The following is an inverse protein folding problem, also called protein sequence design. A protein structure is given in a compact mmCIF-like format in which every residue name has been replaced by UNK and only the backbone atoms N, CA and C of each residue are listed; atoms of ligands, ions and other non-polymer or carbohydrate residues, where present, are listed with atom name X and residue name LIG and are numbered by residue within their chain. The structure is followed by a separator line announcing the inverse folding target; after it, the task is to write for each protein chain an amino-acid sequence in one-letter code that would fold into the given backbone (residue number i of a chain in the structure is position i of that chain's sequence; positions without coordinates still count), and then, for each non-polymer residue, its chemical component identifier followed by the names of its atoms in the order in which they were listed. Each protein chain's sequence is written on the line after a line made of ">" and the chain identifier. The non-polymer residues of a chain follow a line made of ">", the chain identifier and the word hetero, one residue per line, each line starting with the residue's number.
data_IF_505263368375
#
_entry.id   IF_505263368375
#
_cell.length_a   1.000
_cell.length_b   1.000
_cell.length_c   1.000
_cell.angle_alpha   90.00
_cell.angle_beta   90.00
_cell.angle_gamma   90.00
#
_symmetry.space_group_name_H-M   'P 1'
#
loop_
_entity.id
_entity.type
_entity.pdbx_description
1 polymer ?
#
# COMPACT_ATOMS: atom_id res chain seq x y z
N UNK A 1 -1.06 16.67 -1.62
CA UNK A 1 -0.15 15.66 -1.95
C UNK A 1 0.00 14.69 -0.60
N UNK A 2 -0.61 14.54 0.51
CA UNK A 2 -0.50 13.73 1.69
C UNK A 2 -1.17 12.26 0.82
N UNK A 3 -2.91 12.76 0.26
CA UNK A 3 -3.42 11.52 0.00
C UNK A 3 -2.52 10.63 -1.01
N UNK A 4 -1.89 10.79 -2.06
CA UNK A 4 -1.19 10.04 -2.65
C UNK A 4 0.06 9.25 -1.85
N UNK A 5 0.39 9.40 -1.15
CA UNK A 5 1.42 8.79 0.09
C UNK A 5 1.43 8.04 0.85
N UNK A 6 0.01 8.54 1.36
CA UNK A 6 -0.55 7.65 2.63
C UNK A 6 -1.55 6.36 1.30
N UNK A 7 -2.03 6.53 -0.21
CA UNK A 7 -2.46 5.61 -0.63
C UNK A 7 -1.47 4.49 -1.09
N UNK A 8 -0.37 4.76 -1.66
CA UNK A 8 1.03 4.25 -1.76
C UNK A 8 1.29 3.39 -0.68
N UNK A 9 1.58 4.14 0.35
CA UNK A 9 2.22 3.70 1.95
C UNK A 9 0.93 2.51 2.44
N UNK A 10 -0.03 2.39 2.17
CA UNK A 10 -1.30 1.33 2.45
C UNK A 10 -1.02 -0.38 1.80
N UNK A 11 -1.04 0.59 -0.10
CA UNK A 11 -0.36 -0.68 -0.84
C UNK A 11 0.38 -1.54 -1.10
N UNK A 12 1.55 -0.84 -0.73
CA UNK A 12 2.94 -1.30 -0.58
C UNK A 12 3.49 -2.23 1.42
N UNK A 13 2.84 -1.69 2.19
CA UNK A 13 2.62 -2.05 3.23
C UNK A 13 2.45 -4.07 3.41
N UNK A 14 1.43 -4.34 2.70
CA UNK A 14 0.64 -5.76 2.38
C UNK A 14 1.47 -6.18 1.59
N UNK A 15 2.16 -5.42 1.00
CA UNK A 15 2.84 -6.16 -0.58
C UNK A 15 3.14 -7.58 0.14
N UNK A 16 3.44 -8.88 -0.98
CA UNK A 16 3.80 -10.25 -0.59
C UNK A 16 5.06 -10.22 -0.33
N UNK A 17 6.15 -9.72 -1.18
CA UNK A 17 8.00 -9.39 -0.90
C UNK A 17 8.00 -9.50 0.42
N UNK A 18 7.16 -8.95 1.27
CA UNK A 18 7.52 -8.57 2.98
C UNK A 18 7.55 -9.79 3.57
N UNK A 19 6.61 -10.88 3.19
CA UNK A 19 6.41 -12.29 3.84
C UNK A 19 5.39 -12.12 5.27
N UNK A 20 4.61 -11.02 5.01
CA UNK A 20 3.74 -10.39 5.79
C UNK A 20 4.59 -10.12 7.32
N UNK A 21 5.67 -9.82 7.04
CA UNK A 21 6.75 -9.16 8.34
C UNK A 21 6.74 -7.77 7.97
N UNK A 22 5.70 -6.60 8.88
CA UNK A 22 6.17 -5.35 8.74
C UNK A 22 7.48 -4.35 9.03
N UNK A 23 8.17 -5.13 9.36
CA UNK A 23 9.58 -4.55 9.65
C UNK A 23 10.46 -5.08 8.23
N UNK A 24 10.33 -5.65 7.82
CA UNK A 24 10.65 -5.77 6.09
C UNK A 24 10.39 -4.60 4.68
N UNK A 25 9.07 -4.58 5.23
CA UNK A 25 8.64 -3.11 4.73
C UNK A 25 9.64 -1.87 4.98
N UNK A 26 9.45 -1.61 6.10
CA UNK A 26 10.30 -0.60 6.72
C UNK A 26 11.91 -0.71 6.45
N UNK A 27 12.47 -1.35 6.72
CA UNK A 27 13.71 -2.09 6.04
C UNK A 27 13.56 -1.74 4.58
N UNK A 28 13.24 -1.61 3.94
CA UNK A 28 12.97 -1.77 2.34
C UNK A 28 12.72 0.18 2.21
N UNK A 29 11.89 0.55 2.44
CA UNK A 29 11.80 1.98 2.76
C UNK A 29 12.80 2.95 3.38
N UNK A 30 13.29 3.14 4.58
CA UNK A 30 14.74 2.87 5.07
C UNK A 30 16.15 2.75 3.94
N UNK A 31 16.38 1.69 3.36
CA UNK A 31 17.05 1.70 2.33
C UNK A 31 16.44 2.47 1.19
N UNK A 32 15.50 2.48 0.79
CA UNK A 32 15.35 3.18 -0.83
C UNK A 32 15.82 5.01 0.06
N UNK A 33 15.51 5.29 1.34
CA UNK A 33 15.79 6.99 1.44
C UNK A 33 17.33 6.78 1.73
N UNK A 34 17.67 5.61 2.49
CA UNK A 34 19.47 6.08 2.52
C UNK A 34 20.32 6.31 1.29
N UNK A 35 19.72 5.67 0.39
CA UNK A 35 20.12 5.14 -1.46
C UNK A 35 19.92 7.09 -1.52
N UNK A 36 18.41 7.25 -1.72
CA UNK A 36 18.77 8.75 -2.33
C UNK A 36 18.99 10.01 -1.31
N UNK A 37 19.70 9.59 -0.33
CA UNK A 37 20.52 10.83 0.89
C UNK A 37 21.61 10.60 0.76
N UNK A 38 22.32 9.38 0.05
CA UNK A 38 23.44 9.07 0.62
C UNK A 38 23.39 8.88 1.56
N UNK A 39 22.62 8.62 2.23
CA UNK A 39 22.94 8.29 3.80
C UNK A 39 24.32 7.26 4.49
N UNK A 40 25.26 7.94 5.18
CA UNK A 40 26.50 6.99 5.01
C UNK A 40 26.27 6.58 7.36
N UNK A 41 25.00 7.10 8.07
CA UNK A 41 25.00 6.56 8.87
C UNK A 41 25.24 5.39 8.98
N UNK A 42 25.43 4.71 10.67
CA UNK A 42 25.69 3.21 11.17
C UNK A 42 23.32 3.05 10.60
N UNK A 43 23.23 2.11 9.80
CA UNK A 43 21.69 1.55 9.70
C UNK A 43 21.42 0.27 10.40
N UNK A 44 20.13 0.66 11.66
CA UNK A 44 19.86 -0.48 12.99
C UNK A 44 18.99 -1.06 12.07
N UNK A 45 19.07 -2.43 11.52
CA UNK A 45 18.21 -3.77 11.62
C UNK A 45 18.33 -4.67 12.61
N UNK A 46 17.90 -5.92 12.48
CA UNK A 46 17.62 -7.19 13.00
C UNK A 46 17.39 -7.97 12.26
N UNK A 47 17.30 -9.48 12.17
CA UNK A 47 17.39 -10.33 11.30
C UNK A 47 15.59 -11.03 11.60
N UNK A 48 14.73 -10.28 10.74
CA UNK A 48 13.56 -10.45 11.08
C UNK A 48 13.30 -11.85 10.19
N UNK A 49 13.89 -12.73 9.52
CA UNK A 49 13.69 -14.06 8.85
C UNK A 49 14.39 -14.96 8.90
N UNK A 50 15.00 -14.99 9.94
CA UNK A 50 16.30 -15.92 10.07
C UNK A 50 17.00 -16.71 9.15
N UNK A 51 17.03 -15.82 8.03
CA UNK A 51 17.92 -15.79 6.47
C UNK A 51 19.20 -15.73 7.06
N UNK A 52 20.10 -16.36 6.90
CA UNK A 52 21.94 -16.09 6.88
C UNK A 52 22.25 -14.39 5.87
N UNK A 53 21.54 -13.71 5.09
CA UNK A 53 21.89 -12.96 4.27
C UNK A 53 21.48 -11.65 5.60
N UNK A 54 20.69 -11.95 6.38
CA UNK A 54 20.52 -10.72 7.24
C UNK A 54 21.35 -10.39 8.65
N UNK A 55 22.20 -11.66 8.48
CA UNK A 55 23.01 -11.79 9.84
C UNK A 55 24.57 -11.43 9.28
N UNK A 56 24.62 -11.44 8.02
CA UNK A 56 25.52 -10.98 6.94
C UNK A 56 25.43 -9.31 6.21
N UNK A 57 24.81 -9.30 6.42
CA UNK A 57 24.42 -7.79 6.13
C UNK A 57 24.60 -6.48 7.45
N UNK A 58 23.69 -7.35 8.28
CA UNK A 58 24.25 -6.51 9.76
C UNK A 58 25.93 -6.97 10.34
N UNK A 59 26.23 -7.83 10.18
CA UNK A 59 27.93 -8.38 10.37
C UNK A 59 28.65 -7.18 9.40
N UNK A 60 28.45 -6.65 8.41
CA UNK A 60 29.14 -6.09 7.67
C UNK A 60 28.46 -4.48 7.77
N UNK A 61 27.62 -4.29 8.09
CA UNK A 61 26.99 -2.87 8.18
C UNK A 61 28.02 -2.77 9.80
N UNK A 62 28.02 -3.29 11.16
CA UNK A 62 28.55 -3.18 11.93
C UNK A 62 29.94 -2.82 12.19
N UNK A 63 30.42 -3.63 11.31
CA UNK A 63 32.12 -3.82 10.49
C UNK A 63 32.98 -2.43 9.84
N UNK A 64 31.66 -1.97 9.19
CA UNK A 64 31.81 -0.62 8.27
C UNK A 64 31.54 0.96 8.85
N UNK A 65 31.05 0.68 10.51
CA UNK A 65 30.71 1.50 11.13
C UNK A 65 31.81 2.62 11.53
N UNK A 66 31.30 3.89 10.83
CA UNK A 66 32.03 4.98 11.12
C UNK A 66 32.98 5.16 9.83
N UNK A 67 33.25 4.37 9.22
CA UNK A 67 33.96 4.36 8.10
C UNK A 67 33.49 5.04 6.85
N UNK A 68 32.30 5.80 6.78
CA UNK A 68 31.70 6.42 5.77
C UNK A 68 32.00 5.91 4.47
N UNK A 69 31.14 4.56 4.05
CA UNK A 69 31.55 3.31 3.22
C UNK A 69 29.93 3.24 2.39
N UNK A 70 29.91 3.38 1.31
CA UNK A 70 27.86 3.50 0.32
C UNK A 70 27.51 2.35 1.16
N UNK A 71 26.09 2.42 1.26
CA UNK A 71 25.08 1.49 1.29
C UNK A 71 25.16 0.79 -0.04
N UNK A 72 25.34 1.09 -0.93
CA UNK A 72 25.76 -0.06 -2.26
C UNK A 72 27.15 -1.05 -1.83
N UNK A 73 28.33 -0.70 -1.48
CA UNK A 73 29.03 -1.21 -1.25
C UNK A 73 29.12 -2.48 0.14
N UNK A 74 27.91 -1.75 0.86
CA UNK A 74 27.82 -2.54 1.96
C UNK A 74 27.27 -3.81 1.93
N UNK A 75 26.38 -3.67 1.10
CA UNK A 75 25.16 -4.62 0.71
C UNK A 75 26.41 -5.39 -0.47
N UNK A 76 27.09 -4.48 -1.13
CA UNK A 76 27.95 -5.49 -2.14
C UNK A 76 28.65 -6.38 -1.64
N UNK A 77 29.46 -5.69 -0.46
CA UNK A 77 30.55 -7.02 0.25
C UNK A 77 29.50 -8.21 0.92
N UNK A 78 28.24 -7.65 1.76
CA UNK A 78 27.61 -8.94 1.96
C UNK A 78 26.89 -9.61 1.28
N UNK A 79 26.79 -9.46 -0.14
CA UNK A 79 26.45 -10.69 -1.10
C UNK A 79 27.46 -11.53 -1.34
N UNK A 80 28.73 -10.38 -1.74
CA UNK A 80 30.15 -10.83 -1.78
C UNK A 80 31.18 -12.18 -0.87
N UNK A 81 30.07 -12.18 0.63
CA UNK A 81 30.53 -13.33 1.81
C UNK A 81 29.14 -14.28 1.36
N UNK A 82 28.30 -13.76 1.64
CA UNK A 82 27.45 -14.68 1.27
C UNK A 82 27.48 -15.95 0.28
N UNK A 83 27.38 -15.62 -1.09
CA UNK A 83 28.16 -16.35 -2.16
C UNK A 83 29.60 -16.78 -2.08
N UNK A 84 30.54 -16.29 -1.19
CA UNK A 84 31.83 -17.58 -1.12
C UNK A 84 31.37 -18.25 0.36
N UNK A 85 30.47 -18.16 0.87
CA UNK A 85 30.54 -19.14 1.93
C UNK A 85 29.17 -20.27 1.16
N UNK A 86 28.34 -20.09 -0.19
CA UNK A 86 27.99 -21.02 -1.10
C UNK A 86 25.87 -20.81 -0.78
N UNK A 87 26.15 -19.65 -0.17
CA UNK A 87 24.56 -19.55 -0.04
C UNK A 87 24.08 -18.96 -1.67
N UNK A 88 22.70 -19.14 -1.84
CA UNK A 88 21.84 -18.50 -3.02
C UNK A 88 21.58 -17.38 -2.29
N UNK A 89 22.07 -16.32 -3.38
CA UNK A 89 21.35 -14.60 -3.26
C UNK A 89 19.47 -14.66 -2.76
N UNK A 90 19.33 -14.29 -1.75
CA UNK A 90 18.15 -14.50 -1.43
C UNK A 90 17.75 -12.92 -1.95
N UNK A 91 15.73 -13.40 -2.04
CA UNK A 91 15.19 -12.21 -2.64
C UNK A 91 14.98 -10.57 -2.25
N UNK A 92 15.11 -10.95 -0.83
CA UNK A 92 15.26 -9.44 -0.53
C UNK A 92 16.72 -8.66 -0.82
N UNK A 93 17.77 -9.27 -1.28
CA UNK A 93 18.68 -9.20 -1.49
C UNK A 93 18.72 -8.88 -3.05
N UNK A 94 17.88 -9.51 -3.97
CA UNK A 94 17.53 -9.18 -5.42
C UNK A 94 16.78 -7.38 -5.46
N UNK A 95 15.80 -7.74 -4.84
CA UNK A 95 15.05 -6.07 -4.27
C UNK A 95 15.92 -4.78 -4.23
N UNK A 96 16.95 -5.20 -2.75
CA UNK A 96 17.73 -4.12 -2.88
C UNK A 96 18.59 -3.70 -4.00
N UNK A 97 19.55 -4.84 -4.66
CA UNK A 97 20.16 -4.32 -5.87
C UNK A 97 19.16 -3.38 -6.95
N UNK A 98 18.26 -3.94 -7.28
CA UNK A 98 17.19 -3.54 -7.88
C UNK A 98 16.98 -1.81 -7.72
N UNK A 99 16.69 -1.39 -6.28
CA UNK A 99 16.92 -0.08 -5.66
C UNK A 99 18.15 0.69 -6.22
N UNK A 100 19.42 0.04 -5.74
CA UNK A 100 20.53 0.26 -6.27
C UNK A 100 20.74 0.63 -7.80
N UNK A 101 20.24 0.09 -8.65
CA UNK A 101 20.45 0.71 -10.24
C UNK A 101 19.64 1.66 -10.17
N UNK A 102 18.86 1.88 -9.53
CA UNK A 102 17.60 3.30 -9.55
C UNK A 102 18.59 4.67 -8.78
N UNK A 103 19.73 4.26 -7.94
CA UNK A 103 20.34 5.43 -7.51
C UNK A 103 22.04 5.12 -7.42
N UNK A 104 22.37 5.88 -8.38
CA UNK A 104 23.74 5.54 -8.76
C UNK A 104 24.61 6.18 -7.06
N UNK A 105 25.67 6.10 -7.35
CA UNK A 105 26.94 6.28 -5.95
C UNK A 105 27.36 7.68 -6.53
N UNK A 106 26.70 8.69 -5.65
CA UNK A 106 26.88 10.16 -5.76
C UNK A 106 28.29 10.06 -4.72
N UNK A 107 29.34 11.11 -5.08
CA UNK A 107 29.95 11.87 -3.81
C UNK A 107 29.12 11.93 -3.08
N UNK A 108 29.72 11.44 -1.38
CA UNK A 108 29.61 11.89 -0.56
C UNK A 108 29.60 13.11 0.15
N UNK A 109 28.26 14.05 0.18
CA UNK A 109 28.74 15.79 1.02
C UNK A 109 28.57 15.52 2.76
N UNK A 110 29.57 15.69 3.54
CA UNK A 110 29.23 15.67 4.33
C UNK A 110 28.93 17.05 5.36
N UNK A 111 28.49 17.82 4.53
CA UNK A 111 27.38 19.39 5.27
C UNK A 111 26.35 19.16 4.71
N UNK A 112 25.64 18.25 4.11
CA UNK A 112 24.45 17.64 4.17
C UNK A 112 24.03 16.38 4.88
N UNK A 113 24.77 15.93 5.47
CA UNK A 113 24.83 14.42 6.53
C UNK A 113 23.76 14.71 7.36
N UNK A 114 22.65 14.02 7.53
CA UNK A 114 21.89 14.21 8.50
C UNK A 114 22.36 13.73 9.80
N UNK A 115 21.79 14.36 10.74
CA UNK A 115 22.68 14.50 12.35
C UNK A 115 22.24 12.51 12.81
N UNK A 116 23.19 12.23 13.28
CA UNK A 116 23.17 10.93 13.83
C UNK A 116 21.76 10.18 14.21
N UNK A 117 20.66 11.20 14.86
CA UNK A 117 19.25 10.59 15.33
C UNK A 117 18.47 10.94 14.85
N UNK A 118 18.84 11.44 13.24
CA UNK A 118 17.70 12.52 12.40
C UNK A 118 17.13 10.74 12.02
N UNK A 119 15.66 11.42 11.65
CA UNK A 119 14.93 9.88 11.06
C UNK A 119 14.82 10.15 9.84
N UNK A 120 14.43 8.76 9.19
CA UNK A 120 14.79 8.82 7.66
C UNK A 120 13.25 9.13 7.37
N UNK A 121 13.34 10.56 6.77
CA UNK A 121 12.17 11.19 5.87
C UNK A 121 11.72 10.47 5.00
N UNK A 122 11.13 9.33 4.85
CA UNK A 122 10.53 8.98 3.71
C UNK A 122 9.18 9.96 2.54
N UNK A 123 9.48 10.18 1.29
CA UNK A 123 8.30 11.13 0.39
C UNK A 123 7.76 9.89 -0.30
N UNK A 124 6.88 10.52 -0.79
CA UNK A 124 6.12 9.81 -2.25
C UNK A 124 7.10 9.30 -3.57
N UNK A 125 8.09 9.54 -3.36
CA UNK A 125 9.45 9.23 -5.19
C UNK A 125 9.98 7.76 -4.22
N UNK A 126 9.84 7.94 -2.64
CA UNK A 126 10.58 6.36 -2.21
C UNK A 126 9.80 5.79 -2.25
N UNK A 127 8.54 5.72 -2.05
CA UNK A 127 7.70 4.64 -2.13
C UNK A 127 7.46 4.23 -3.77
N UNK A 128 7.36 5.02 -4.46
CA UNK A 128 7.30 5.14 -5.87
C UNK A 128 8.47 4.08 -6.46
N UNK A 129 9.64 4.34 -6.24
CA UNK A 129 10.96 3.41 -6.08
C UNK A 129 10.72 1.97 -6.07
N UNK A 130 10.57 2.25 -4.44
CA UNK A 130 9.89 0.54 -4.05
C UNK A 130 8.91 0.02 -4.85
N UNK A 131 7.81 0.65 -5.71
CA UNK A 131 6.41 0.27 -6.33
C UNK A 131 7.11 -0.51 -7.71
N UNK A 132 7.92 0.70 -8.24
CA UNK A 132 8.71 0.16 -9.45
C UNK A 132 9.55 -0.94 -9.35
N UNK A 133 10.84 -1.22 -8.10
CA UNK A 133 11.53 -2.39 -7.99
C UNK A 133 10.63 -3.55 -8.05
N UNK A 134 9.96 -3.51 -7.05
CA UNK A 134 8.81 -4.23 -6.89
C UNK A 134 8.03 -5.21 -7.93
N UNK A 135 7.43 -4.37 -9.15
CA UNK A 135 6.85 -4.55 -10.26
C UNK A 135 7.82 -5.05 -11.41
N UNK A 136 8.88 -4.30 -11.57
CA UNK A 136 10.29 -5.08 -12.36
C UNK A 136 10.95 -6.49 -11.76
N UNK A 137 10.67 -6.58 -10.47
CA UNK A 137 11.48 -7.63 -9.78
C UNK A 137 10.59 -9.18 -10.47
N UNK A 138 11.36 -10.03 -11.48
CA UNK A 138 10.79 -11.20 -11.74
C UNK A 138 10.46 -12.25 -10.44
N UNK A 139 8.72 -12.13 -10.58
CA UNK A 139 8.46 -12.53 -9.34
C UNK A 139 8.77 -14.13 -9.23
N UNK A 140 9.17 -15.16 -8.28
CA UNK A 140 8.76 -16.56 -7.99
C UNK A 140 7.45 -16.44 -8.07
N UNK A 141 6.33 -16.08 -8.21
CA UNK A 141 5.10 -16.03 -8.65
C UNK A 141 4.11 -15.39 -7.58
N UNK A 142 4.05 -14.10 -7.64
CA UNK A 142 3.09 -13.85 -6.66
C UNK A 142 2.89 -11.90 -7.33
N UNK A 143 2.20 -11.70 -8.32
CA UNK A 143 2.30 -10.26 -8.52
C UNK A 143 1.66 -9.51 -6.95
N UNK A 144 2.29 -8.76 -6.89
CA UNK A 144 2.05 -7.48 -6.04
C UNK A 144 0.57 -7.34 -5.62
N UNK A 145 -0.32 -7.32 -6.67
CA UNK A 145 -1.70 -7.63 -6.56
C UNK A 145 -2.92 -8.48 -6.73
N UNK A 146 -2.11 -9.85 -6.51
CA UNK A 146 -3.44 -11.25 -7.07
C UNK A 146 -3.80 -11.63 -5.12
N UNK A 147 -3.37 -11.09 -4.50
CA UNK A 147 -3.84 -12.02 -3.35
C UNK A 147 -3.26 -13.40 -3.39
N UNK A 148 -3.64 -14.58 -1.98
CA UNK A 148 -3.56 -15.52 -2.09
C UNK A 148 -5.21 -16.28 -2.93
N UNK A 149 -6.06 -15.53 -3.28
CA UNK A 149 -7.56 -15.55 -3.93
C UNK A 149 -7.48 -15.38 -4.83
N UNK A 150 -6.86 -14.91 -5.53
CA UNK A 150 -6.96 -13.85 -6.93
C UNK A 150 -8.32 -13.07 -6.90
N UNK A 151 -9.22 -12.88 -5.92
CA UNK A 151 -10.53 -12.29 -5.56
C UNK A 151 -9.57 -11.08 -5.09
N UNK A 152 -8.76 -10.65 -5.04
CA UNK A 152 -7.91 -9.33 -3.91
C UNK A 152 -8.29 -8.29 -5.09
N UNK A 153 -7.85 -8.38 -6.52
CA UNK A 153 -8.11 -7.50 -7.50
C UNK A 153 -9.27 -6.81 -7.75
N UNK A 154 -11.00 -7.61 -7.73
CA UNK A 154 -11.84 -7.12 -7.72
C UNK A 154 -11.99 -5.87 -6.24
N UNK A 155 -11.69 -6.30 -5.10
CA UNK A 155 -11.65 -5.81 -3.61
C UNK A 155 -11.35 -4.26 -3.96
N UNK A 156 -9.98 -4.05 -3.95
CA UNK A 156 -9.18 -3.06 -4.47
C UNK A 156 -9.75 -2.20 -5.91
N UNK A 157 -9.30 -2.59 -6.62
CA UNK A 157 -10.35 -1.72 -7.74
C UNK A 157 -11.42 -1.20 -7.33
N UNK A 158 -12.62 -1.93 -7.09
CA UNK A 158 -13.95 -1.67 -6.41
C UNK A 158 -13.72 -0.32 -5.43
N UNK A 159 -12.46 -0.13 -5.07
CA UNK A 159 -12.59 0.86 -3.77
C UNK A 159 -11.64 1.64 -4.49
N UNK A 160 -11.09 2.23 -5.70
CA UNK A 160 -10.51 3.26 -6.53
C UNK A 160 -9.00 3.25 -5.55
N UNK A 161 -8.84 2.43 -4.72
CA UNK A 161 -7.46 2.29 -3.47
C UNK A 161 -6.39 1.85 -4.77
N UNK A 162 -6.21 1.87 -5.95
CA UNK A 162 -5.49 1.34 -6.78
C UNK A 162 -5.76 1.75 -8.13
N UNK A 163 -4.42 2.25 -9.37
CA UNK A 163 -4.56 1.89 -10.63
C UNK A 163 -5.05 0.77 -11.23
N UNK A 164 -5.45 1.08 -12.15
CA UNK A 164 -6.11 -0.71 -13.03
C UNK A 164 -4.78 -0.86 -13.65
N UNK A 165 -4.07 -1.50 -14.16
CA UNK A 165 -2.76 -2.04 -14.94
C UNK A 165 -3.60 -1.62 -16.29
N UNK A 166 -3.00 -0.56 -17.23
CA UNK A 166 -3.22 -0.01 -18.34
C UNK A 166 -3.32 -1.27 -19.56
N UNK A 167 -4.08 -1.01 -19.69
CA UNK A 167 -4.78 -2.34 -20.77
C UNK A 167 -3.41 -3.32 -21.72
N UNK A 168 -2.37 -2.75 -22.07
CA UNK A 168 -1.52 -3.34 -22.41
C UNK A 168 -0.08 -3.85 -21.57
N UNK A 169 -0.85 -3.35 -20.14
CA UNK A 169 0.05 -4.14 -19.03
C UNK A 169 -0.41 -5.39 -18.20
N UNK A 170 -2.14 -5.11 -18.62
CA UNK A 170 -3.29 -6.44 -17.71
C UNK A 170 -2.91 -7.27 -18.22
N UNK A 171 -2.31 -7.70 -19.25
CA UNK A 171 -2.08 -8.86 -19.72
C UNK A 171 -0.98 -10.06 -18.75
N UNK A 172 0.30 -8.75 -18.33
CA UNK A 172 1.61 -9.56 -17.79
C UNK A 172 0.78 -9.96 -16.45
N UNK A 173 -0.22 -9.23 -16.13
CA UNK A 173 -0.53 -9.62 -14.53
C UNK A 173 -1.62 -10.56 -14.84
N UNK A 174 -2.27 -10.68 -15.57
CA UNK A 174 -3.07 -11.92 -15.67
C UNK A 174 -2.23 -13.30 -15.82
N UNK A 175 -1.35 -13.11 -16.48
CA UNK A 175 -0.33 -14.27 -16.65
C UNK A 175 0.37 -14.89 -15.43
N UNK A 176 0.90 -13.82 -15.01
CA UNK A 176 1.60 -13.60 -13.56
C UNK A 176 0.33 -14.71 -12.48
N UNK A 177 -0.55 -14.28 -12.33
CA UNK A 177 -1.82 -14.36 -11.58
C UNK A 177 -1.89 -16.00 -12.09
N UNK A 178 -2.35 -16.56 -12.97
CA UNK A 178 -2.38 -17.78 -13.63
C UNK A 178 -1.27 -18.85 -13.08
N UNK A 179 -0.02 -18.56 -13.37
CA UNK A 179 1.24 -18.81 -12.82
C UNK A 179 1.08 -19.64 -11.85
N UNK A 180 0.21 -18.69 -10.56
CA UNK A 180 0.53 -18.93 -8.78
C UNK A 180 -0.47 -19.75 -8.77
N UNK A 181 -1.66 -19.82 -9.18
CA UNK A 181 -2.51 -20.94 -9.25
C UNK A 181 -2.20 -22.09 -8.81
N UNK A 182 -1.18 -22.00 -10.70
CA UNK A 182 -0.52 -23.44 -10.38
C UNK A 182 0.27 -23.83 -9.83
N UNK A 183 1.60 -22.94 -9.31
CA UNK A 183 2.38 -23.17 -8.38
C UNK A 183 1.91 -23.34 -7.04
N UNK A 184 0.39 -22.77 -6.39
CA UNK A 184 0.43 -22.88 -5.31
C UNK A 184 -0.26 -24.38 -4.86
N UNK A 185 -1.19 -24.96 -6.25
CA UNK A 185 -1.55 -26.19 -6.55
C UNK A 185 -0.58 -26.87 -6.29
N UNK A 186 0.24 -26.97 -7.28
CA UNK A 186 1.47 -27.51 -7.34
C UNK A 186 2.03 -28.12 -5.76
N UNK A 187 2.73 -27.13 -4.80
CA UNK A 187 2.80 -27.10 -3.90
C UNK A 187 1.75 -28.02 -2.85
N UNK A 188 0.27 -27.54 -2.60
CA UNK A 188 -0.33 -28.41 -2.07
C UNK A 188 -0.58 -29.67 -2.27
N UNK A 189 -0.48 -30.00 -3.78
CA UNK A 189 -0.55 -31.50 -4.21
C UNK A 189 0.67 -32.31 -3.79
N UNK A 190 1.62 -31.60 -3.71
CA UNK A 190 2.88 -31.93 -3.44
C UNK A 190 3.28 -32.24 -1.52
N UNK A 191 2.69 -31.65 -0.63
CA UNK A 191 1.81 -31.74 0.41
C UNK A 191 1.10 -32.75 0.87
N UNK A 192 -0.31 -33.14 -0.06
CA UNK A 192 -0.89 -34.03 0.19
C UNK A 192 0.04 -35.40 -0.28
N UNK A 193 0.19 -35.06 -1.44
CA UNK A 193 1.05 -36.88 -1.56
C UNK A 193 2.28 -37.15 -0.38
N UNK A 194 2.93 -35.58 0.35
CA UNK A 194 3.93 -35.88 1.24
C UNK A 194 2.74 -36.73 2.66
N UNK A 195 2.31 -36.97 2.97
CA UNK A 195 0.97 -36.54 4.13
C UNK A 195 0.28 -37.54 3.98
N UNK A 196 0.65 -38.17 2.69
CA UNK A 196 -0.88 -39.86 3.09
C UNK A 196 -2.07 -39.55 2.56
N UNK A 197 -2.17 -38.36 2.16
CA UNK A 197 -3.58 -37.90 1.84
C UNK A 197 -3.69 -38.18 0.64
N UNK A 198 -3.85 -39.56 0.22
CA UNK A 198 -3.89 -39.83 -1.14
C UNK A 198 -5.80 -39.98 -1.48
N UNK A 199 -6.21 -38.84 -1.73
CA UNK A 199 -7.16 -38.73 -2.92
C UNK A 199 -6.79 -37.65 -3.89
N UNK A 200 -5.73 -38.73 -4.52
CA UNK A 200 -4.66 -38.50 -5.79
C UNK A 200 -5.62 -37.64 -6.61
N UNK A 201 -5.82 -35.99 -6.39
CA UNK A 201 -6.71 -35.63 -7.71
C UNK A 201 -5.56 -35.62 -9.39
N UNK A 202 -5.94 -35.51 -10.26
CA UNK A 202 -5.05 -35.63 -11.34
C UNK A 202 -4.42 -34.63 -11.51
N UNK A 203 -2.91 -34.94 -11.80
CA UNK A 203 -2.15 -34.18 -12.41
C UNK A 203 -2.71 -33.43 -13.54
N UNK A 204 -2.41 -31.81 -13.58
CA UNK A 204 -2.61 -31.66 -15.25
C UNK A 204 -1.53 -31.47 -15.59
N UNK A 205 -1.70 -32.11 -16.54
CA UNK A 205 -0.57 -32.63 -17.46
C UNK A 205 0.21 -33.90 -17.72
N UNK A 206 -0.54 -35.19 -17.34
CA UNK A 206 0.24 -36.58 -18.30
C UNK A 206 -0.76 -37.01 -18.51
N UNK A 207 -1.28 -37.06 -19.84
CA UNK A 207 -2.08 -37.89 -20.47
C UNK A 207 -1.70 -39.33 -19.92
N UNK A 208 -1.86 -40.08 -19.03
CA UNK A 208 -2.06 -41.38 -18.99
C UNK A 208 -3.37 -42.10 -19.07
N UNK A 209 -4.15 -42.68 -20.20
CA UNK A 209 -5.17 -42.89 -20.77
C UNK A 209 -5.04 -44.10 -19.65
N UNK A 210 -5.94 -43.95 -18.98
CA UNK A 210 -6.65 -45.00 -17.59
C UNK A 210 -8.02 -45.24 -18.18
N UNK A 211 -8.58 -45.80 -18.65
CA UNK A 211 -9.44 -46.17 -19.19
C UNK A 211 -10.80 -46.02 -18.01
N UNK A 212 -11.46 -44.96 -17.79
CA UNK A 212 -12.27 -44.28 -17.38
C UNK A 212 -13.67 -45.02 -18.72
N UNK A 213 -14.06 -46.41 -18.26
CA UNK A 213 -15.27 -46.22 -18.63
C UNK A 213 -16.72 -45.32 -18.75
N UNK A 214 -16.31 -43.79 -19.08
CA UNK A 214 -17.47 -43.37 -18.87
C UNK A 214 -17.66 -43.17 -20.06
N UNK A 215 -18.69 -43.90 -20.60
CA UNK A 215 -19.41 -43.46 -22.15
C UNK A 215 -19.44 -42.25 -22.51
N UNK A 216 -18.61 -42.11 -24.41
CA UNK A 216 -18.94 -40.70 -24.74
C UNK A 216 -20.55 -40.23 -24.35
N UNK A 217 -21.39 -41.09 -24.45
CA UNK A 217 -22.84 -41.35 -24.42
C UNK A 217 -22.54 -40.00 -22.71
N UNK A 218 -22.22 -40.25 -21.54
CA UNK A 218 -22.40 -40.15 -20.09
C UNK A 218 -21.67 -39.03 -19.97
N UNK A 219 -20.70 -38.81 -20.54
CA UNK A 219 -19.75 -37.44 -20.62
C UNK A 219 -20.25 -36.44 -21.07
N UNK A 220 -21.28 -36.49 -22.26
CA UNK A 220 -21.76 -35.72 -23.17
C UNK A 220 -23.05 -35.08 -22.34
N UNK A 221 -23.64 -35.70 -21.35
CA UNK A 221 -24.77 -35.96 -20.58
C UNK A 221 -24.17 -34.61 -19.53
N UNK A 222 -23.05 -35.00 -18.99
CA UNK A 222 -23.20 -34.32 -17.77
C UNK A 222 -22.38 -33.16 -18.13
N UNK A 223 -21.54 -32.71 -19.43
CA UNK A 223 -21.30 -31.69 -19.84
C UNK A 223 -22.76 -31.07 -20.09
N UNK A 224 -23.43 -31.21 -20.47
CA UNK A 224 -24.93 -30.68 -20.65
C UNK A 224 -25.42 -30.29 -19.76
N UNK A 225 -25.43 -31.19 -18.45
CA UNK A 225 -26.29 -30.59 -17.03
C UNK A 225 -25.36 -29.57 -16.96
N UNK A 226 -24.33 -29.61 -16.68
CA UNK A 226 -23.35 -28.19 -16.41
C UNK A 226 -23.57 -27.22 -16.93
N UNK A 227 -23.65 -27.26 -18.37
CA UNK A 227 -24.14 -26.18 -19.02
C UNK A 227 -25.04 -25.44 -18.87
N UNK A 228 -26.14 -26.42 -18.51
CA UNK A 228 -27.41 -25.91 -18.12
C UNK A 228 -27.71 -25.26 -16.95
N UNK A 229 -26.53 -25.77 -16.04
CA UNK A 229 -26.86 -25.09 -14.71
C UNK A 229 -26.26 -23.69 -14.79
N UNK A 230 -24.60 -23.72 -15.30
CA UNK A 230 -24.03 -22.67 -15.34
C UNK A 230 -25.10 -21.50 -15.78
N UNK A 231 -25.96 -21.75 -17.31
CA UNK A 231 -26.68 -20.92 -18.00
C UNK A 231 -27.99 -20.33 -16.74
N UNK A 232 -28.24 -21.29 -16.21
CA UNK A 232 -29.25 -20.75 -15.00
C UNK A 232 -28.72 -19.90 -13.87
N UNK A 233 -27.48 -19.99 -13.39
CA UNK A 233 -26.81 -19.05 -12.49
C UNK A 233 -26.75 -17.84 -13.18
N UNK A 234 -26.15 -18.12 -14.29
CA UNK A 234 -25.99 -16.54 -14.96
C UNK A 234 -26.67 -15.69 -15.04
N UNK A 235 -28.40 -16.22 -15.66
CA UNK A 235 -29.61 -15.58 -15.60
C UNK A 235 -29.81 -15.14 -14.60
N UNK A 236 -29.31 -16.06 -13.23
CA UNK A 236 -29.78 -15.37 -11.78
C UNK A 236 -29.22 -14.21 -11.27
N UNK A 237 -27.89 -14.24 -11.86
CA UNK A 237 -27.02 -13.09 -11.28
C UNK A 237 -27.12 -12.03 -12.39
N UNK A 238 -27.61 -11.84 -13.91
CA UNK A 238 -28.20 -10.99 -13.90
C UNK A 238 -29.42 -10.46 -14.00
N UNK A 239 -29.86 -11.09 -14.00
CA UNK A 239 -31.73 -10.91 -13.06
C UNK A 239 -31.41 -10.18 -11.48
N UNK A 240 -30.45 -10.20 -10.59
CA UNK A 240 -30.04 -9.85 -10.10
C UNK A 240 -29.28 -8.06 -10.19
N UNK A 241 -28.20 -8.33 -10.48
CA UNK A 241 -27.47 -6.80 -11.14
C UNK A 241 -28.64 -6.49 -11.89
N UNK A 242 -29.27 -6.33 -12.78
CA UNK A 242 -30.71 -6.00 -12.98
C UNK A 242 -31.65 -5.02 -12.57
N UNK A 243 -31.74 -5.79 -11.44
CA UNK A 243 -32.50 -5.46 -10.38
C UNK A 243 -31.72 -4.36 -9.35
N UNK A 244 -30.53 -4.37 -8.94
CA UNK A 244 -29.79 -3.57 -8.34
C UNK A 244 -29.18 -1.96 -9.02
N UNK A 245 -29.33 -2.43 -10.17
CA UNK A 245 -29.55 -1.15 -11.20
C UNK A 245 -30.37 -0.31 -11.11
N UNK A 246 -31.34 -0.97 -11.18
CA UNK A 246 -32.94 -0.26 -11.17
C UNK A 246 -33.14 0.71 -9.69
N UNK A 247 -33.09 -0.51 -8.67
CA UNK A 247 -33.11 0.75 -7.42
C UNK A 247 -31.71 1.78 -6.95
N UNK A 248 -30.44 1.57 -7.82
CA UNK A 248 -29.79 2.58 -7.85
C UNK A 248 -30.03 3.77 -8.81
N UNK A 249 -31.13 3.31 -9.71
CA UNK A 249 -31.70 4.80 -10.86
C UNK A 249 -32.59 5.35 -9.51
N UNK A 250 -33.57 4.55 -9.07
CA UNK A 250 -34.36 5.01 -7.93
C UNK A 250 -33.84 5.90 -6.85
N UNK A 251 -33.03 5.12 -5.97
CA UNK A 251 -32.06 5.86 -5.02
C UNK A 251 -31.62 7.35 -5.99
N UNK A 252 -31.30 7.78 -7.15
CA UNK A 252 -30.32 8.76 -7.82
C UNK A 252 -31.65 9.75 -8.48
N UNK A 253 -32.59 9.55 -8.03
CA UNK A 253 -33.92 10.44 -8.59
C UNK A 253 -34.50 11.12 -7.22
N UNK A 254 -34.40 9.80 -6.69
CA UNK A 254 -34.79 10.64 -4.83
C UNK A 254 -34.27 11.59 -4.25
N UNK A 255 -32.81 11.27 -5.10
CA UNK A 255 -31.45 12.19 -4.29
C UNK A 255 -31.67 13.55 -5.28
N UNK A 256 -31.74 13.60 -6.69
CA UNK A 256 -32.58 14.87 -7.19
C UNK A 256 -33.32 15.59 -6.76
N UNK A 257 -34.40 14.72 -6.78
CA UNK A 257 -35.45 15.61 -5.57
C UNK A 257 -35.54 16.16 -5.00
N UNK A 258 -34.81 15.31 -3.69
CA UNK A 258 -34.10 16.56 -2.53
C UNK A 258 -33.63 17.47 -2.66
N UNK A 259 -32.34 17.37 -3.62
CA UNK A 259 -31.56 18.51 -3.70
C UNK A 259 -32.36 19.73 -4.58
N UNK A 260 -33.49 19.02 -5.52
CA UNK A 260 -34.21 20.52 -6.14
C UNK A 260 -34.67 20.77 -4.83
N UNK A 261 -35.64 20.43 -4.21
CA UNK A 261 -36.23 20.92 -2.77
C UNK A 261 -35.66 22.04 -2.21
N UNK A 262 -34.53 21.30 -1.76
CA UNK A 262 -33.56 21.97 -0.83
C UNK A 262 -32.87 23.34 -1.82
N UNK A 263 -32.55 23.27 -2.75
CA UNK A 263 -32.09 24.44 -3.61
C UNK A 263 -33.30 25.77 -3.70
N UNK A 264 -34.50 24.82 -4.17
CA UNK A 264 -35.71 26.02 -4.12
C UNK A 264 -35.97 26.49 -2.58
N UNK A 265 -35.89 26.03 -1.44
CA UNK A 265 -36.06 26.69 0.13
C UNK A 265 -34.79 27.69 -0.17
N UNK A 266 -33.59 26.91 -0.33
CA UNK A 266 -32.36 28.20 -0.59
C UNK A 266 -32.79 29.20 -1.01
N UNK A 267 -33.42 29.00 -2.43
CA UNK A 267 -33.95 30.55 -3.41
C UNK A 267 -34.74 31.67 -2.34
N UNK A 268 -35.67 30.71 -2.12
CA UNK A 268 -37.00 31.12 -1.17
C UNK A 268 -36.71 31.51 0.30
N UNK A 269 -35.76 31.77 1.02
CA UNK A 269 -34.80 32.49 1.94
C UNK A 269 -34.12 33.20 1.23
N UNK A 270 -33.24 33.68 0.27
CA UNK A 270 -32.56 34.26 -0.46
C UNK A 270 -33.34 35.58 -0.52
N UNK A 271 -34.30 35.12 -1.18
CA UNK A 271 -35.36 36.40 -2.11
C UNK A 271 -36.18 36.61 -0.02
N UNK A 272 -36.55 36.13 0.67
CA UNK A 272 -37.27 37.21 1.91
C UNK A 272 -36.19 37.65 2.33
N UNK A 273 -34.65 37.61 2.52
CA UNK A 273 -33.74 38.51 3.33
C UNK A 273 -33.50 39.20 2.39
N UNK A 274 -33.61 39.46 1.25
CA UNK A 274 -33.46 40.60 0.25
C UNK A 274 -34.58 41.26 0.46
N UNK A 275 -36.16 40.78 0.51
CA UNK A 275 -36.66 41.86 1.03
C UNK A 275 -37.13 42.11 1.86
N UNK A 276 -36.36 42.01 3.49
CA UNK A 276 -36.49 42.22 4.48
C UNK A 276 -35.25 43.42 4.51
N UNK A 277 -33.86 43.71 3.70
CA UNK A 277 -33.16 44.73 3.42
C UNK A 277 -33.35 46.28 3.20
N UNK A 278 -34.33 45.70 1.75
CA UNK A 278 -35.14 46.63 1.27
C UNK A 278 -36.18 47.28 2.13
N UNK A 279 -36.58 46.81 3.25
CA UNK A 279 -37.85 46.91 3.74
C UNK A 279 -37.04 47.68 4.95
N UNK A 280 -35.61 47.42 5.45
CA UNK A 280 -35.24 48.17 6.40
C UNK A 280 -34.67 49.82 6.17
N UNK A 281 -33.73 49.26 4.70
CA UNK A 281 -33.35 50.34 4.31
C UNK A 281 -34.69 51.69 4.13
N UNK A 282 -35.33 51.62 3.68
CA UNK A 282 -36.39 52.47 3.45
C UNK A 282 -37.03 53.22 5.03
N UNK A 283 -37.15 52.50 6.24
CA UNK A 283 -36.89 53.28 7.32
C UNK A 283 -35.93 53.80 7.78
N UNK A 284 -34.62 53.46 7.33
CA UNK A 284 -33.30 54.54 7.72
C UNK A 284 -33.68 55.10 6.84
N UNK A 285 -34.04 55.94 5.95
CA UNK A 285 -34.01 56.68 5.67
C UNK A 285 -35.15 57.98 6.26
N UNK A 286 -35.85 57.47 7.33
CA UNK A 286 -36.55 58.86 8.12
C UNK A 286 -35.58 59.26 9.28
N UNK A 287 -34.70 57.87 9.63
CA UNK A 287 -33.18 58.46 10.65
C UNK A 287 -32.24 59.15 10.33
N UNK A 288 -32.12 59.75 8.90
CA UNK A 288 -31.47 60.55 8.83
C UNK A 288 -30.81 62.10 9.03
N UNK A 289 -30.67 62.16 10.27
CA UNK A 289 -30.87 63.48 11.00
C UNK A 289 -29.63 63.34 12.41
N UNK A 290 -28.67 63.43 12.49
CA UNK A 290 -27.84 63.31 13.46
C UNK A 290 -27.10 62.24 13.29
N UNK A 291 -26.02 62.15 12.02
CA UNK A 291 -24.61 61.26 12.26
C UNK A 291 -23.59 62.62 12.85
N UNK A 292 -23.12 62.24 14.09
CA UNK A 292 -21.94 63.57 14.28
C UNK A 292 -21.06 62.89 13.18
N UNK A 293 -19.99 63.66 13.30
CA UNK A 293 -18.52 63.77 12.11
C UNK A 293 -18.09 62.68 12.64
N UNK A 294 -17.76 62.46 11.38
CA UNK A 294 -16.44 61.50 11.49
C UNK A 294 -14.98 61.45 12.29
N UNK A 295 -15.05 60.84 12.97
CA UNK A 295 -13.83 60.70 14.70
C UNK A 295 -12.74 59.89 13.32
N UNK A 296 -11.80 60.83 12.91
CA UNK A 296 -10.08 60.54 12.86
C UNK A 296 -10.49 59.07 13.83
N UNK A 297 -9.99 57.70 13.08
CA UNK A 297 -9.42 56.86 13.68
C UNK A 297 -8.21 57.04 13.18
N UNK A 298 -7.19 57.86 13.70
CA UNK A 298 -5.65 57.21 13.84
C UNK A 298 -5.54 56.12 13.35
N UNK A 299 -4.35 55.48 12.38
CA UNK A 299 -4.42 53.92 12.03
C UNK A 299 -3.65 53.39 13.27
N UNK A 300 -4.29 52.22 13.24
CA UNK A 300 -4.34 51.06 14.23
C UNK A 300 -2.92 50.35 14.24
N UNK A 301 -1.71 50.57 14.59
CA UNK A 301 -0.70 49.57 14.04
C UNK A 301 -0.65 48.12 14.73
N UNK A 302 -1.63 47.41 14.39
CA UNK A 302 -1.61 46.29 14.60
C UNK A 302 -0.02 45.61 14.33
N UNK A 303 1.10 45.64 14.95
CA UNK A 303 1.74 44.49 14.93
C UNK A 303 1.32 43.08 15.48
N UNK A 304 1.67 42.58 14.14
CA UNK A 304 1.66 40.28 14.74
C UNK A 304 1.69 39.96 15.93
N UNK A 305 0.78 39.29 15.88
CA UNK A 305 0.81 39.00 17.60
C UNK A 305 1.41 37.66 17.27
N UNK A 306 2.68 37.15 17.91
CA UNK A 306 3.89 36.04 17.90
C UNK A 306 3.13 35.05 18.58
N UNK A 307 2.66 34.23 17.57
CA UNK A 307 1.98 32.77 18.33
C UNK A 307 3.29 32.51 18.73
N UNK A 308 3.50 32.16 20.02
CA UNK A 308 4.13 31.43 20.56
C UNK A 308 3.68 30.02 20.54
N UNK A 309 4.23 28.91 20.10
CA UNK A 309 3.97 27.76 19.94
C UNK A 309 4.73 27.41 21.15
N UNK A 310 4.09 26.53 22.17
CA UNK A 310 4.02 25.94 23.32
C UNK A 310 4.97 25.06 22.91
N UNK A 311 6.39 24.60 22.93
CA UNK A 311 6.44 23.42 22.21
C UNK A 311 6.18 22.45 23.64
N UNK A 312 5.61 21.40 23.20
CA UNK A 312 5.18 20.08 24.21
C UNK A 312 6.32 19.25 24.46
N UNK A 313 7.42 19.34 25.11
CA UNK A 313 7.92 18.37 25.53
C UNK A 313 7.51 17.20 26.16
N UNK A 314 7.66 15.83 24.72
CA UNK A 314 7.07 14.55 25.24
C UNK A 314 7.89 14.09 26.60
N UNK A 315 6.88 13.90 27.92
CA UNK A 315 7.53 13.07 29.25
C UNK A 315 7.91 11.93 28.42
N UNK A 316 9.60 11.38 29.08
CA UNK A 316 10.08 10.66 29.45
C UNK A 316 9.56 9.51 30.28
N UNK A 317 8.62 8.56 29.67
CA UNK A 317 8.27 7.38 30.04
C UNK A 317 9.59 6.23 30.78
N UNK A 318 10.14 6.32 32.05
CA UNK A 318 11.24 5.49 32.52
C UNK A 318 10.49 4.26 32.43
N UNK A 319 11.47 3.31 31.51
CA UNK A 319 11.76 1.60 31.96
C UNK A 319 11.73 1.08 33.43
N UNK A 320 10.59 0.81 33.58
CA UNK A 320 10.87 -0.32 35.10
C UNK A 320 12.19 -1.02 34.81
N UNK A 321 13.32 -0.93 35.83
CA UNK A 321 13.92 -1.84 35.61
C UNK A 321 13.62 -3.72 35.90
N UNK A 322 13.85 -4.48 35.03
CA UNK A 322 13.58 -5.67 35.53
C UNK A 322 15.01 -6.30 36.25
N UNK A 323 15.12 -6.46 37.02
CA UNK A 323 16.03 -7.25 37.75
C UNK A 323 15.57 -8.55 37.96
N UNK A 324 16.71 -9.49 36.99
CA UNK A 324 16.97 -10.95 37.03
C UNK A 324 17.75 -11.37 37.78
N UNK A 325 16.90 -12.14 38.57
CA UNK A 325 17.45 -12.68 39.88
C UNK A 325 18.00 -14.24 39.50
N UNK A 326 19.86 -14.19 39.32
CA UNK A 326 20.26 -15.82 39.26
C UNK A 326 19.50 -16.37 40.49
N UNK A 327 18.93 -17.74 40.44
CA UNK A 327 19.50 -18.56 41.49
C UNK A 327 19.65 -19.85 40.55
N UNK A 328 20.79 -20.22 41.08
CA UNK A 328 21.13 -21.50 41.06
C UNK A 328 20.78 -22.67 41.36
N UNK A 329 21.46 -23.71 41.02
CA UNK A 329 21.04 -24.88 41.72
C UNK A 329 20.32 -26.34 41.38
N UNK A 330 20.63 -27.04 40.06
CA UNK A 330 20.34 -28.32 40.30
C UNK A 330 20.67 -28.86 38.67
#
# INVERSE_FOLDING_TARGET
>A
MSGVFCKRLTDLCFHPNWLQKLPLFVYGLQYAVILRTNDRRTWHIDNQTNETFWDMLIQVIYEKRGQNVSMHDIHGEARKRLRDSGHLRPHYSRFMAKLEEMFPVEMYDAAEAPGPLDPYKANSTDLLNVENVLTSMDHHGLPIYGGLTGDHWGGLTGKNLMRCPDKDTIHDFHERGILITRRIAGRESKRRTRLGDVEAAPAAGATRDVGSTVSKAEHDAMVAELRAEYDAVVKRMQAEHDAKVAEIERLQAETEKTRAEMQSEFRAMAQSHMTMEQCSSVQSSQTAALRPAPIEMEPFDLAPLAWSAKVYHPVTLSKPSFALSVLGDF
#
